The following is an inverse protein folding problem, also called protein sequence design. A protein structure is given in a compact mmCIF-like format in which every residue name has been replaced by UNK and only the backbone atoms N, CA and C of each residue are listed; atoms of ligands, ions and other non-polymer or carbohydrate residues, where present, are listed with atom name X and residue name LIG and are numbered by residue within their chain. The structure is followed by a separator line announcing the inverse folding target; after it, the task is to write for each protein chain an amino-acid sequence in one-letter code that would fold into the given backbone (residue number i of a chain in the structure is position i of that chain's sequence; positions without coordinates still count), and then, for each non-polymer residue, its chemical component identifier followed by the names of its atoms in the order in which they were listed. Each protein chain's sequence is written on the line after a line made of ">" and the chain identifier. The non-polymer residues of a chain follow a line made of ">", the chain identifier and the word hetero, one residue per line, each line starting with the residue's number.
data_IF_105809067246
#
_entry.id   IF_105809067246
#
_cell.length_a   1.000
_cell.length_b   1.000
_cell.length_c   1.000
_cell.angle_alpha   90.00
_cell.angle_beta   90.00
_cell.angle_gamma   90.00
#
_symmetry.space_group_name_H-M   'P 1'
#
loop_
_entity.id
_entity.type
_entity.pdbx_description
1 polymer ?
#
# COMPACT_ATOMS: atom_id res chain seq x y z
N UNK A 1 2.95 -14.35 -17.86
CA UNK A 1 2.72 -13.84 -16.04
C UNK A 1 2.04 -13.02 -15.64
N UNK A 2 2.11 -11.45 -16.09
CA UNK A 2 1.24 -10.73 -15.26
C UNK A 2 -0.20 -11.20 -15.47
N UNK A 3 -0.84 -11.67 -17.01
CA UNK A 3 -1.68 -11.79 -17.63
C UNK A 3 -2.16 -13.43 -16.54
N UNK A 4 -1.59 -13.91 -16.25
CA UNK A 4 -2.01 -15.27 -15.40
C UNK A 4 -2.51 -14.61 -13.73
N UNK A 5 -1.28 -13.97 -13.30
CA UNK A 5 -1.72 -13.30 -12.07
C UNK A 5 -3.03 -12.43 -12.15
N UNK A 6 -3.31 -11.78 -12.88
CA UNK A 6 -4.57 -10.62 -13.00
C UNK A 6 -5.86 -11.75 -13.33
N UNK A 7 -5.85 -12.96 -13.82
CA UNK A 7 -6.96 -14.06 -13.78
C UNK A 7 -7.07 -13.99 -12.36
N UNK A 8 -5.88 -14.55 -11.76
CA UNK A 8 -6.48 -15.31 -10.75
C UNK A 8 -6.37 -14.12 -9.49
N UNK A 9 -5.81 -13.13 -9.66
CA UNK A 9 -6.31 -11.90 -8.58
C UNK A 9 -8.14 -11.82 -9.02
N UNK A 10 -8.40 -11.75 -10.62
CA UNK A 10 -10.04 -11.24 -10.88
C UNK A 10 -10.95 -12.71 -10.43
N UNK A 11 -10.04 -13.39 -10.29
CA UNK A 11 -11.17 -14.54 -9.90
C UNK A 11 -11.39 -14.85 -8.14
N UNK A 12 -9.91 -14.26 -7.77
CA UNK A 12 -10.17 -14.06 -6.11
C UNK A 12 -10.56 -13.10 -5.47
N UNK A 13 -11.00 -12.04 -5.94
CA UNK A 13 -12.10 -10.87 -5.78
C UNK A 13 -13.51 -11.38 -5.73
N UNK A 14 -13.96 -12.12 -7.14
CA UNK A 14 -15.11 -12.55 -7.29
C UNK A 14 -15.51 -13.39 -6.30
N UNK A 15 -14.48 -14.56 -5.73
CA UNK A 15 -14.76 -15.72 -4.73
C UNK A 15 -15.01 -14.93 -3.71
N UNK A 16 -14.23 -14.15 -3.25
CA UNK A 16 -14.14 -13.56 -1.97
C UNK A 16 -15.87 -12.52 -1.92
N UNK A 17 -16.17 -12.16 -2.72
CA UNK A 17 -17.39 -11.35 -2.78
C UNK A 17 -18.49 -12.17 -2.34
N UNK A 18 -18.62 -13.24 -3.67
CA UNK A 18 -19.92 -14.38 -3.45
C UNK A 18 -19.41 -15.31 -1.95
N UNK A 19 -18.49 -15.23 -1.14
CA UNK A 19 -18.18 -15.85 -0.23
C UNK A 19 -18.74 -15.07 0.91
N UNK A 20 -18.63 -14.05 1.07
CA UNK A 20 -19.07 -12.17 1.69
C UNK A 20 -20.75 -12.83 1.88
N UNK A 21 -20.55 -12.53 0.56
CA UNK A 21 -22.75 -12.41 0.24
C UNK A 21 -23.55 -13.87 0.50
N UNK A 22 -22.98 -15.02 0.57
CA UNK A 22 -23.24 -16.33 1.54
C UNK A 22 -23.32 -16.23 2.68
N UNK A 23 -22.22 -16.22 3.70
CA UNK A 23 -21.73 -15.72 4.77
C UNK A 23 -22.58 -14.94 5.70
N UNK A 24 -22.78 -13.63 4.50
CA UNK A 24 -23.31 -12.69 5.45
C UNK A 24 -22.38 -12.17 6.40
N UNK A 25 -20.90 -11.75 6.42
CA UNK A 25 -19.95 -11.72 7.23
C UNK A 25 -19.44 -10.15 6.64
N UNK A 26 -18.66 -9.40 7.39
CA UNK A 26 -18.52 -7.95 7.12
C UNK A 26 -16.97 -8.04 7.35
N UNK A 27 -16.12 -9.03 7.46
CA UNK A 27 -15.11 -9.11 7.14
C UNK A 27 -14.19 -10.34 6.83
N UNK A 28 -13.14 -10.17 6.40
CA UNK A 28 -12.29 -11.76 5.31
C UNK A 28 -12.54 -12.61 5.99
N UNK A 29 -11.42 -12.47 7.58
CA UNK A 29 -11.51 -13.10 8.25
C UNK A 29 -12.67 -14.19 8.47
N UNK A 30 -13.55 -13.77 9.11
CA UNK A 30 -15.31 -14.15 9.79
C UNK A 30 -15.39 -15.09 8.29
N UNK A 31 -15.43 -14.46 6.83
CA UNK A 31 -15.80 -15.45 5.80
C UNK A 31 -14.72 -16.53 5.95
N UNK A 32 -13.69 -16.78 6.14
CA UNK A 32 -12.89 -17.49 5.88
C UNK A 32 -13.23 -19.16 7.27
N UNK A 33 -13.41 -18.23 8.02
CA UNK A 33 -13.65 -19.08 9.55
C UNK A 33 -14.64 -20.05 8.98
N UNK A 34 -15.70 -18.98 8.38
CA UNK A 34 -17.32 -19.82 8.16
C UNK A 34 -16.82 -21.32 6.92
N UNK A 35 -16.07 -21.12 5.84
CA UNK A 35 -16.45 -21.58 5.18
C UNK A 35 -14.82 -22.96 4.72
N UNK A 36 -14.03 -22.31 5.94
CA UNK A 36 -12.88 -23.54 5.38
C UNK A 36 -12.64 -24.00 7.24
N UNK A 37 -13.52 -23.61 7.93
CA UNK A 37 -13.20 -24.34 9.40
C UNK A 37 -12.39 -23.29 10.39
N UNK A 38 -12.53 -23.69 11.92
CA UNK A 38 -11.96 -22.24 12.85
C UNK A 38 -10.42 -22.92 12.89
N UNK A 39 -9.32 -23.76 12.47
CA UNK A 39 -8.47 -23.53 12.43
C UNK A 39 -7.82 -23.21 11.43
N UNK A 40 -7.95 -23.23 10.18
CA UNK A 40 -7.96 -22.23 8.91
C UNK A 40 -8.30 -20.64 9.23
N UNK A 41 -8.88 -20.71 9.51
CA UNK A 41 -9.74 -19.26 9.92
C UNK A 41 -9.09 -18.14 11.01
N UNK A 42 -8.53 -19.21 12.20
CA UNK A 42 -7.23 -18.53 12.53
C UNK A 42 -5.98 -18.22 12.91
N UNK A 43 -5.58 -19.55 11.80
CA UNK A 43 -4.13 -19.29 10.50
C UNK A 43 -4.00 -17.90 9.74
N UNK A 44 -5.55 -17.84 8.91
CA UNK A 44 -5.80 -16.80 8.03
C UNK A 44 -5.52 -15.27 9.18
N UNK A 45 -6.56 -15.02 10.29
CA UNK A 45 -6.07 -14.27 11.15
C UNK A 45 -4.54 -13.52 11.48
N UNK A 46 -3.88 -14.96 11.70
CA UNK A 46 -3.15 -13.89 12.22
C UNK A 46 -2.06 -13.96 11.19
N UNK A 47 -2.01 -14.38 10.21
CA UNK A 47 -1.51 -14.09 8.92
C UNK A 47 -1.90 -12.60 8.19
N UNK A 48 -2.94 -12.34 8.15
CA UNK A 48 -3.62 -11.40 7.93
C UNK A 48 -3.07 -9.57 8.98
N UNK A 49 -3.24 -10.27 9.90
CA UNK A 49 -2.78 -8.71 10.59
C UNK A 49 -0.96 -9.23 10.67
N UNK A 50 -0.30 -10.18 10.05
CA UNK A 50 0.76 -9.59 9.95
C UNK A 50 0.89 -9.18 8.83
N UNK A 51 0.39 -9.53 7.60
CA UNK A 51 0.10 -9.02 6.27
C UNK A 51 0.12 -7.28 6.04
N UNK A 52 -0.59 -6.83 7.32
CA UNK A 52 -1.54 -5.57 7.57
C UNK A 52 -0.01 -4.55 7.67
N UNK A 53 0.80 -5.61 9.12
CA UNK A 53 1.62 -4.90 9.41
C UNK A 53 3.06 -4.38 9.00
N UNK A 54 3.22 -5.59 8.23
CA UNK A 54 4.68 -5.65 7.09
C UNK A 54 4.26 -4.01 6.16
N UNK A 55 2.68 -4.27 5.46
CA UNK A 55 2.73 -2.96 4.53
C UNK A 55 2.58 -1.70 5.54
N UNK A 56 1.70 -1.62 6.93
CA UNK A 56 2.12 -0.10 7.22
C UNK A 56 3.81 0.07 7.88
N UNK A 57 4.76 -0.87 7.82
CA UNK A 57 6.30 -0.43 7.55
C UNK A 57 6.26 -0.22 6.13
N UNK A 58 5.82 -0.98 5.14
CA UNK A 58 6.29 -0.34 3.73
C UNK A 58 5.76 1.12 3.31
N UNK A 59 4.67 1.32 3.86
CA UNK A 59 4.52 2.56 3.87
C UNK A 59 4.74 3.69 4.64
N UNK A 60 5.07 3.55 5.69
CA UNK A 60 5.89 4.48 6.42
C UNK A 60 7.63 4.73 5.89
N UNK A 61 8.07 3.49 5.27
CA UNK A 61 9.51 3.45 4.38
C UNK A 61 9.53 4.73 3.45
N UNK A 62 8.28 4.48 2.74
CA UNK A 62 7.98 5.05 1.51
C UNK A 62 7.84 6.35 2.02
N UNK A 63 6.91 6.95 2.62
CA UNK A 63 6.35 8.48 2.95
C UNK A 63 7.56 8.98 3.28
N UNK A 64 9.16 8.49 4.58
CA UNK A 64 10.04 8.61 4.81
C UNK A 64 10.98 9.15 3.68
N UNK A 65 10.98 7.81 2.93
CA UNK A 65 11.80 8.48 1.55
C UNK A 65 11.62 9.78 0.62
N UNK A 66 10.14 9.70 0.42
CA UNK A 66 9.24 10.95 -0.19
C UNK A 66 9.55 12.25 0.75
N UNK A 67 9.38 12.54 1.91
CA UNK A 67 9.35 13.35 2.61
C UNK A 67 11.12 13.79 3.08
N UNK A 68 11.81 12.69 2.78
CA UNK A 68 13.63 13.48 2.46
C UNK A 68 13.47 13.87 1.07
N UNK A 69 13.05 13.84 0.22
CA UNK A 69 13.10 13.84 -1.07
C UNK A 69 12.34 15.47 -1.17
N UNK A 70 11.44 15.64 -0.85
CA UNK A 70 10.57 16.94 -0.69
C UNK A 70 11.25 17.62 -0.09
N UNK A 71 11.84 17.37 1.15
CA UNK A 71 12.56 18.51 1.80
C UNK A 71 13.87 19.29 1.13
N UNK A 72 14.29 18.53 0.81
CA UNK A 72 15.73 18.29 0.03
C UNK A 72 15.09 19.60 -1.40
N UNK A 73 14.28 18.88 -2.35
CA UNK A 73 13.56 19.38 -3.33
C UNK A 73 12.73 21.07 -2.75
N UNK A 74 12.31 20.87 -2.03
CA UNK A 74 11.65 22.55 -1.34
C UNK A 74 13.24 23.46 -1.46
N UNK A 75 13.94 22.93 -0.39
CA UNK A 75 15.20 23.43 -0.29
C UNK A 75 15.78 24.60 -1.20
N UNK A 76 16.22 23.56 -2.47
CA UNK A 76 16.76 23.79 -3.32
C UNK A 76 15.58 25.06 -4.40
N UNK A 77 15.05 24.71 -4.07
CA UNK A 77 13.68 25.57 -4.96
C UNK A 77 13.71 26.90 -4.29
N UNK A 78 13.55 27.12 -2.89
CA UNK A 78 13.55 28.48 -2.09
C UNK A 78 15.08 28.71 -2.21
N UNK A 79 15.87 28.33 -1.70
CA UNK A 79 17.05 28.53 -1.80
C UNK A 79 18.08 29.19 -2.72
N UNK A 80 17.92 28.36 -3.59
CA UNK A 80 18.68 28.22 -5.06
C UNK A 80 19.90 27.60 -5.01
N UNK A 81 20.41 27.21 -3.94
CA UNK A 81 21.35 26.65 -3.44
C UNK A 81 21.22 25.06 -3.59
N UNK A 82 22.55 23.93 -3.84
CA UNK A 82 22.90 22.84 -4.32
C UNK A 82 22.29 22.47 -2.27
N UNK A 83 22.07 20.83 -2.63
CA UNK A 83 22.05 19.99 -1.70
C UNK A 83 23.23 20.52 -0.24
N UNK A 84 24.53 20.50 -1.20
CA UNK A 84 25.86 20.63 -0.34
C UNK A 84 26.05 21.42 0.43
N UNK A 85 24.95 22.64 0.36
CA UNK A 85 24.88 23.96 1.19
C UNK A 85 24.34 23.67 2.50
N UNK A 86 23.42 22.57 2.24
CA UNK A 86 22.11 22.31 3.61
C UNK A 86 22.97 22.36 4.71
N UNK A 87 22.39 23.25 5.34
CA UNK A 87 23.02 23.03 7.28
C UNK A 87 22.43 21.68 7.87
N UNK A 88 22.72 20.93 8.02
CA UNK A 88 22.48 19.46 8.62
C UNK A 88 21.73 20.18 10.33
N UNK A 89 20.40 20.56 10.04
CA UNK A 89 19.82 20.26 11.51
C UNK A 89 19.47 19.23 12.01
N UNK A 90 18.95 18.78 13.43
CA UNK A 90 18.37 17.91 14.08
C UNK A 90 16.72 17.81 13.56
N UNK A 91 16.15 18.84 13.10
CA UNK A 91 15.00 18.91 12.41
C UNK A 91 15.12 18.96 11.34
N UNK A 92 15.57 19.04 10.13
CA UNK A 92 16.16 18.13 9.01
C UNK A 92 15.93 16.73 8.89
N UNK A 93 16.58 15.87 9.62
CA UNK A 93 16.36 14.86 9.75
C UNK A 93 15.38 14.11 9.41
N UNK A 94 14.90 13.36 8.45
CA UNK A 94 13.89 12.51 8.05
C UNK A 94 13.16 11.78 9.24
N UNK A 95 13.63 10.84 9.97
CA UNK A 95 13.12 10.33 10.91
C UNK A 95 12.44 11.55 11.98
N UNK A 96 12.92 12.59 12.16
CA UNK A 96 12.20 13.12 13.30
C UNK A 96 10.94 14.02 12.64
N UNK A 97 11.16 14.42 11.37
CA UNK A 97 9.94 14.49 10.19
C UNK A 97 8.78 13.59 10.56
N UNK A 98 9.42 12.14 10.32
CA UNK A 98 8.66 11.16 10.00
C UNK A 98 8.29 10.67 11.44
N UNK A 99 8.22 11.44 12.38
CA UNK A 99 8.13 10.94 13.90
C UNK A 99 6.85 11.99 13.94
N UNK A 100 7.18 13.28 13.69
CA UNK A 100 5.99 14.39 13.98
C UNK A 100 4.99 13.94 12.60
N UNK A 101 5.18 13.70 11.83
CA UNK A 101 3.97 13.49 11.02
C UNK A 101 3.21 11.88 11.08
N UNK A 102 3.62 11.05 12.04
CA UNK A 102 3.37 10.19 12.77
C UNK A 102 2.19 10.47 14.21
N UNK A 103 2.90 11.41 14.34
CA UNK A 103 2.38 11.61 15.60
C UNK A 103 1.08 12.95 15.42
N UNK A 104 1.06 13.76 14.39
CA UNK A 104 0.16 14.97 14.45
C UNK A 104 -0.58 14.81 13.18
N UNK A 105 -0.56 13.49 12.12
CA UNK A 105 -1.48 13.21 11.40
C UNK A 105 -1.56 11.72 10.81
N UNK A 106 -0.88 10.74 11.13
CA UNK A 106 -1.04 9.68 11.11
C UNK A 106 -1.62 9.24 12.46
N UNK A 107 -1.43 9.18 13.42
CA UNK A 107 -2.19 9.28 14.75
C UNK A 107 -3.58 9.99 15.01
N UNK A 108 -3.80 10.97 15.29
CA UNK A 108 -5.24 11.76 15.26
C UNK A 108 -5.82 11.06 13.79
N UNK A 109 -5.37 11.00 12.38
CA UNK A 109 -6.45 10.15 11.34
C UNK A 109 -6.52 8.61 11.91
N UNK A 110 -6.34 8.02 12.92
CA UNK A 110 -6.26 6.29 13.00
C UNK A 110 -7.01 6.41 14.28
N UNK A 111 -7.14 7.50 15.10
CA UNK A 111 -8.32 7.48 16.37
C UNK A 111 -10.10 7.05 16.22
N UNK A 112 -10.54 7.96 14.55
CA UNK A 112 -11.99 7.64 14.04
C UNK A 112 -12.45 6.28 14.14
N UNK A 113 -13.61 5.78 14.91
CA UNK A 113 -14.42 4.80 14.45
C UNK A 113 -15.00 4.53 12.91
N UNK A 114 -15.17 5.26 12.02
CA UNK A 114 -15.72 5.20 10.88
C UNK A 114 -15.36 5.10 9.87
N UNK A 115 -15.61 4.14 9.04
CA UNK A 115 -15.22 4.20 7.40
C UNK A 115 -15.37 5.31 6.58
N UNK A 116 -16.48 6.09 6.41
CA UNK A 116 -17.25 6.95 6.14
C UNK A 116 -15.72 8.54 5.24
N UNK A 117 -14.48 8.37 5.95
CA UNK A 117 -13.36 9.33 5.23
C UNK A 117 -13.24 8.21 4.16
N UNK A 118 -13.10 7.05 4.28
CA UNK A 118 -12.58 6.12 3.07
C UNK A 118 -13.00 6.54 1.64
N UNK A 119 -14.27 7.13 1.62
CA UNK A 119 -14.34 7.26 0.30
C UNK A 119 -13.86 8.33 -0.83
N UNK A 120 -13.62 9.48 0.21
CA UNK A 120 -12.62 10.63 -0.32
C UNK A 120 -11.39 10.16 -0.39
N UNK A 121 -10.60 9.56 0.64
CA UNK A 121 -9.44 9.08 0.20
C UNK A 121 -8.99 8.56 -0.78
N UNK A 122 -9.91 7.55 -1.55
CA UNK A 122 -10.28 5.87 -2.57
C UNK A 122 -9.54 7.11 -3.43
N UNK A 123 -10.50 8.36 -4.25
CA UNK A 123 -11.12 8.91 -5.06
C UNK A 123 -9.42 10.11 -4.99
N UNK A 124 -8.85 10.28 -4.03
CA UNK A 124 -7.98 11.09 -3.86
C UNK A 124 -6.46 10.51 -4.32
N UNK A 125 -6.50 9.31 -3.85
CA UNK A 125 -5.46 8.51 -3.97
C UNK A 125 -5.75 8.33 -5.79
N UNK A 126 -6.67 7.77 -6.61
CA UNK A 126 -6.89 7.86 -7.59
C UNK A 126 -6.43 8.75 -8.55
N UNK A 127 -6.89 9.85 -8.00
CA UNK A 127 -6.59 11.04 -9.04
C UNK A 127 -4.87 11.15 -8.71
N UNK A 128 -3.85 10.92 -7.28
CA UNK A 128 -3.02 11.01 -7.05
C UNK A 128 -1.83 9.88 -8.08
N UNK A 129 -2.77 9.00 -8.50
CA UNK A 129 -2.03 7.68 -9.26
C UNK A 129 -1.65 7.92 -10.35
N UNK A 130 -3.03 8.62 -11.18
CA UNK A 130 -3.24 8.91 -12.27
C UNK A 130 -2.74 9.86 -12.72
N UNK A 131 -2.40 11.09 -11.96
CA UNK A 131 -1.35 12.45 -12.00
C UNK A 131 -0.07 11.84 -11.92
N UNK A 132 0.39 11.19 -10.80
CA UNK A 132 2.11 9.85 -11.25
C UNK A 132 2.08 9.91 -12.92
N UNK A 133 1.02 8.61 -13.03
CA UNK A 133 1.10 8.24 -14.38
C UNK A 133 1.66 9.31 -15.73
N UNK A 134 0.53 10.05 -15.96
CA UNK A 134 0.55 11.37 -16.67
C UNK A 134 2.52 12.02 -16.36
N UNK A 135 2.59 12.68 -15.29
CA UNK A 135 3.67 13.07 -15.41
C UNK A 135 5.19 12.66 -15.09
N UNK A 136 5.02 11.26 -15.76
CA UNK A 136 5.73 9.99 -16.05
C UNK A 136 6.11 10.25 -17.60
N UNK A 137 4.84 9.98 -17.87
CA UNK A 137 4.48 10.18 -19.70
C UNK A 137 4.76 11.14 -19.97
N UNK A 138 4.71 12.14 -19.36
CA UNK A 138 5.20 13.66 -19.91
C UNK A 138 6.40 13.91 -20.07
N UNK A 139 7.00 13.82 -18.72
CA UNK A 139 8.37 13.36 -18.88
C UNK A 139 9.69 12.65 -19.67
N UNK A 140 8.93 11.98 -19.82
CA UNK A 140 9.23 11.00 -21.13
C UNK A 140 9.41 11.46 -22.44
N UNK A 141 8.14 12.17 -22.87
CA UNK A 141 8.56 12.74 -24.52
C UNK A 141 9.05 14.13 -24.08
N UNK A 142 8.72 14.65 -23.06
CA UNK A 142 9.53 16.23 -22.96
C UNK A 142 11.12 16.04 -23.15
N UNK A 143 11.85 15.18 -23.37
CA UNK A 143 13.24 14.44 -23.21
C UNK A 143 14.04 14.96 -24.20
N UNK A 144 14.68 15.98 -23.93
CA UNK A 144 15.06 16.44 -25.30
C UNK A 144 16.29 15.05 -26.12
N UNK A 145 15.57 15.15 -27.52
CA UNK A 145 16.12 14.09 -28.54
C UNK A 145 17.76 13.77 -28.45
N UNK A 146 18.59 14.46 -27.68
CA UNK A 146 19.76 14.50 -27.34
C UNK A 146 20.28 13.84 -26.70
N UNK A 147 19.55 13.17 -25.76
CA UNK A 147 19.78 12.35 -24.84
C UNK A 147 19.03 10.53 -25.49
N UNK A 148 18.72 10.57 -26.56
CA UNK A 148 18.08 9.36 -26.80
C UNK A 148 19.74 8.72 -27.95
N UNK A 149 21.18 9.11 -27.20
CA UNK A 149 21.84 8.20 -27.52
C UNK A 149 21.53 6.02 -27.44
N UNK A 150 20.97 5.78 -28.59
CA UNK A 150 20.98 4.69 -28.20
C UNK A 150 21.44 3.38 -27.50
N UNK A 151 21.16 3.77 -26.15
CA UNK A 151 21.40 2.97 -25.08
C UNK A 151 21.28 1.24 -25.96
N UNK A 152 21.74 0.36 -25.99
CA UNK A 152 21.03 -0.50 -26.78
C UNK A 152 19.63 -1.63 -26.43
N UNK A 153 19.07 -0.81 -27.43
CA UNK A 153 17.61 -1.61 -27.38
C UNK A 153 18.30 -3.22 -27.68
N UNK A 154 17.85 -4.16 -26.96
CA UNK A 154 18.18 -5.12 -27.09
C UNK A 154 20.09 -5.83 -26.88
N UNK A 155 20.42 -5.87 -25.61
CA UNK A 155 21.47 -6.98 -25.46
C UNK A 155 21.26 -6.95 -24.19
N UNK A 156 22.06 -8.21 -23.71
CA UNK A 156 22.08 -8.77 -22.36
C UNK A 156 20.43 -9.53 -21.93
N UNK A 157 20.23 -10.33 -22.52
CA UNK A 157 19.43 -11.22 -22.12
C UNK A 157 18.98 -11.27 -20.27
N UNK A 158 17.91 -11.35 -19.62
CA UNK A 158 17.41 -11.44 -18.82
C UNK A 158 16.55 -12.72 -18.55
N UNK A 159 17.22 -13.90 -19.38
CA UNK A 159 16.38 -15.39 -19.66
C UNK A 159 17.22 -16.16 -18.37
N UNK A 160 17.04 -15.59 -17.24
CA UNK A 160 17.25 -16.83 -16.17
C UNK A 160 15.80 -16.31 -14.90
N UNK A 161 14.97 -17.20 -15.43
CA UNK A 161 13.66 -17.80 -14.92
C UNK A 161 13.53 -17.39 -13.31
N UNK A 162 15.21 -16.88 -12.56
CA UNK A 162 15.38 -16.17 -11.25
C UNK A 162 14.72 -14.69 -11.28
N UNK A 163 15.19 -13.81 -12.07
CA UNK A 163 14.77 -12.67 -11.94
C UNK A 163 13.33 -12.27 -12.67
N UNK A 164 12.75 -13.72 -13.45
CA UNK A 164 11.12 -13.27 -13.65
C UNK A 164 10.25 -13.43 -12.14
N UNK A 165 10.94 -14.55 -11.35
CA UNK A 165 10.55 -14.62 -10.51
C UNK A 165 10.94 -13.43 -8.91
N UNK A 166 11.84 -12.85 -9.19
CA UNK A 166 11.96 -11.86 -8.17
C UNK A 166 10.70 -10.69 -8.66
N UNK A 167 10.36 -10.30 -9.53
CA UNK A 167 9.24 -9.47 -9.86
C UNK A 167 7.99 -9.54 -9.28
N UNK A 168 7.39 -11.30 -9.03
CA UNK A 168 6.50 -11.51 -8.27
C UNK A 168 5.81 -10.82 -7.48
N UNK A 169 6.63 -10.75 -6.24
CA UNK A 169 6.46 -10.19 -4.83
C UNK A 169 5.68 -8.75 -5.28
N UNK A 170 6.80 -8.19 -5.70
CA UNK A 170 6.31 -6.36 -6.23
C UNK A 170 5.06 -6.53 -7.10
N UNK A 171 4.81 -7.17 -8.15
CA UNK A 171 3.43 -7.35 -8.66
C UNK A 171 2.07 -7.78 -7.76
N UNK A 172 2.73 -9.02 -6.61
CA UNK A 172 1.81 -9.60 -5.67
C UNK A 172 1.05 -8.50 -4.57
N UNK A 173 2.08 -7.71 -4.21
CA UNK A 173 2.14 -6.69 -3.58
C UNK A 173 1.02 -5.54 -4.44
N UNK A 174 1.75 -5.20 -5.39
CA UNK A 174 0.85 -3.64 -6.29
C UNK A 174 -0.74 -4.03 -6.21
N UNK A 175 -1.16 -6.00 -6.73
CA UNK A 175 -2.53 -6.18 -6.88
C UNK A 175 -2.58 -6.42 -5.70
N UNK A 176 -2.19 -6.25 -4.28
CA UNK A 176 -2.62 -6.72 -3.55
C UNK A 176 -4.37 -5.71 -2.95
N UNK A 177 -5.32 -6.13 -3.39
CA UNK A 177 -6.75 -5.78 -2.84
C UNK A 177 -7.56 -6.54 -2.22
N UNK A 178 -7.41 -8.05 -2.07
CA UNK A 178 -8.09 -8.91 -1.40
C UNK A 178 -8.27 -8.17 0.11
N UNK A 179 -7.26 -7.65 0.64
CA UNK A 179 -7.50 -7.50 2.12
C UNK A 179 -8.77 -6.56 2.28
N UNK A 180 -8.75 -5.48 1.84
CA UNK A 180 -10.35 -4.69 1.76
C UNK A 180 -11.01 -4.95 1.35
N UNK A 181 -11.16 -6.06 0.06
CA UNK A 181 -12.65 -6.19 -0.85
C UNK A 181 -13.83 -6.23 0.08
N UNK A 182 -13.86 -7.23 1.49
CA UNK A 182 -14.88 -7.41 2.10
C UNK A 182 -15.28 -6.08 2.74
N UNK A 183 -14.33 -5.12 3.72
CA UNK A 183 -14.44 -4.12 3.65
C UNK A 183 -15.58 -2.93 2.73
N UNK A 184 -14.80 -2.89 1.70
CA UNK A 184 -15.21 -2.34 0.55
C UNK A 184 -17.09 -2.74 0.16
N UNK A 185 -17.18 -4.36 0.06
CA UNK A 185 -18.04 -4.95 -0.37
C UNK A 185 -19.28 -4.58 1.24
N UNK A 186 -19.01 -4.56 2.05
CA UNK A 186 -19.72 -4.68 3.52
C UNK A 186 -20.41 -3.47 3.08
N UNK A 187 -19.62 -2.25 2.90
CA UNK A 187 -19.64 -0.68 2.74
C UNK A 187 -20.89 -0.02 1.52
N UNK A 188 -21.04 -1.47 0.22
CA UNK A 188 -21.52 -0.37 -0.51
C UNK A 188 -23.07 -0.58 -0.20
N UNK A 189 -24.00 0.41 -1.10
CA UNK A 189 -25.00 0.44 -0.84
C UNK A 189 -25.46 -0.01 -1.51
N UNK A 190 -25.23 -0.92 -3.06
CA UNK A 190 -25.66 -1.93 -3.36
C UNK A 190 -24.45 -3.19 -3.62
N UNK A 191 -25.39 -3.83 -2.62
CA UNK A 191 -24.51 -5.28 -2.41
C UNK A 191 -25.11 -5.93 -3.00
N UNK A 192 -25.44 -6.20 -4.21
CA UNK A 192 -25.76 -7.20 -5.51
C UNK A 192 -24.25 -8.02 -5.83
N UNK A 193 -24.10 -9.04 -6.10
CA UNK A 193 -22.71 -9.75 -6.47
C UNK A 193 -22.81 -9.70 -7.94
N UNK A 194 -23.62 -9.36 -8.76
CA UNK A 194 -23.00 -9.17 -10.39
C UNK A 194 -22.49 -7.48 -10.26
N UNK A 195 -23.07 -6.76 -9.50
CA UNK A 195 -22.73 -5.46 -9.14
C UNK A 195 -21.33 -4.82 -8.86
N UNK A 196 -20.82 -6.02 -7.81
CA UNK A 196 -19.43 -6.16 -7.21
C UNK A 196 -18.52 -7.12 -8.38
N UNK A 197 -19.08 -7.77 -9.17
CA UNK A 197 -18.02 -8.43 -10.15
C UNK A 197 -18.16 -7.38 -11.32
N UNK A 198 -18.72 -6.54 -11.58
CA UNK A 198 -18.91 -5.18 -12.62
C UNK A 198 -17.71 -4.41 -12.11
N UNK A 199 -17.70 -4.23 -10.73
CA UNK A 199 -16.77 -2.97 -9.91
C UNK A 199 -15.54 -3.59 -10.04
N UNK A 200 -15.47 -4.54 -9.22
CA UNK A 200 -14.02 -5.20 -8.99
C UNK A 200 -13.02 -5.47 -10.72
N UNK A 201 -13.89 -5.59 -11.81
CA UNK A 201 -13.12 -6.08 -13.02
C UNK A 201 -12.89 -4.94 -13.57
N UNK A 202 -13.46 -3.87 -13.38
CA UNK A 202 -13.34 -2.50 -14.18
C UNK A 202 -12.53 -1.90 -13.45
N UNK A 203 -12.06 -1.87 -11.73
CA UNK A 203 -11.24 -1.22 -11.15
C UNK A 203 -10.18 -1.97 -11.38
N UNK A 204 -9.94 -3.53 -11.30
CA UNK A 204 -8.45 -3.68 -11.81
C UNK A 204 -8.23 -3.77 -13.17
N UNK A 205 -9.15 -3.51 -14.35
CA UNK A 205 -8.73 -3.16 -15.57
C UNK A 205 -8.32 -1.59 -15.47
N UNK A 206 -8.59 -0.78 -14.83
CA UNK A 206 -7.95 0.88 -15.00
C UNK A 206 -6.66 0.99 -13.89
N UNK A 207 -6.52 -0.15 -13.06
CA UNK A 207 -5.39 -0.54 -12.18
C UNK A 207 -4.22 -0.73 -12.91
N UNK A 208 -4.95 -1.81 -13.98
CA UNK A 208 -3.73 -2.74 -14.82
C UNK A 208 -3.19 -1.37 -15.92
N UNK A 209 -4.14 -0.81 -16.66
CA UNK A 209 -3.53 0.49 -17.22
C UNK A 209 -2.57 1.40 -16.83
N UNK A 210 -2.36 1.84 -15.34
CA UNK A 210 -2.00 3.11 -14.77
C UNK A 210 -1.19 1.73 -14.30
N UNK A 211 -0.88 0.84 -14.01
CA UNK A 211 0.45 0.46 -13.70
C UNK A 211 1.30 0.32 -14.66
N UNK A 212 0.89 -0.44 -15.88
CA UNK A 212 1.40 -0.92 -17.03
C UNK A 212 1.87 0.43 -17.92
N UNK A 213 1.37 1.37 -18.02
CA UNK A 213 2.00 2.72 -18.29
C UNK A 213 2.91 3.13 -17.42
N UNK A 214 2.40 3.81 -16.01
CA UNK A 214 3.72 3.39 -15.10
C UNK A 214 5.32 3.30 -15.20
N UNK A 215 4.90 1.63 -15.05
CA UNK A 215 6.36 0.60 -15.20
C UNK A 215 6.80 0.65 -16.95
N UNK A 216 5.75 1.16 -18.03
CA UNK A 216 6.22 1.14 -19.31
C UNK A 216 7.29 2.22 -19.29
N UNK A 217 7.14 2.93 -19.05
CA UNK A 217 7.13 4.87 -19.29
C UNK A 217 8.51 4.79 -18.55
N UNK A 218 8.19 4.62 -17.16
CA UNK A 218 9.27 5.18 -15.88
C UNK A 218 10.55 3.93 -16.42
N UNK A 219 10.39 2.87 -16.83
CA UNK A 219 11.80 1.62 -17.76
C UNK A 219 12.26 2.55 -18.72
N UNK A 220 11.24 3.06 -19.32
CA UNK A 220 12.04 3.62 -20.76
C UNK A 220 12.37 4.81 -20.61
N UNK A 221 12.54 5.55 -19.37
CA UNK A 221 12.74 7.25 -19.10
C UNK A 221 14.35 6.48 -18.21
N UNK A 222 14.91 5.27 -17.35
CA UNK A 222 15.89 5.11 -16.15
C UNK A 222 16.54 3.45 -17.00
N UNK A 223 15.95 2.83 -17.13
CA UNK A 223 16.48 2.09 -18.14
C UNK A 223 17.19 0.76 -16.70
N UNK A 224 17.91 0.29 -16.64
CA UNK A 224 18.12 -0.50 -15.87
C UNK A 224 18.96 0.41 -14.33
N UNK A 225 19.04 1.84 -14.41
CA UNK A 225 19.00 2.11 -13.48
C UNK A 225 18.03 2.87 -12.39
N UNK A 226 17.07 2.34 -12.87
CA UNK A 226 15.90 2.83 -12.08
C UNK A 226 16.01 2.19 -10.56
N UNK A 227 15.19 2.95 -9.19
CA UNK A 227 16.18 3.29 -8.01
C UNK A 227 14.30 2.13 -8.32
N UNK A 228 14.25 1.90 -7.01
CA UNK A 228 12.83 0.92 -6.69
C UNK A 228 11.85 1.75 -6.32
N UNK A 229 11.79 2.77 -5.89
CA UNK A 229 10.95 3.61 -6.19
C UNK A 229 11.12 4.64 -7.42
N UNK A 230 10.57 4.60 -8.13
CA UNK A 230 10.58 5.62 -9.11
C UNK A 230 10.52 6.80 -9.37
N UNK A 231 10.00 7.37 -8.47
CA UNK A 231 10.02 8.98 -7.86
C UNK A 231 11.35 9.60 -7.01
N UNK A 232 12.14 8.43 -6.73
CA UNK A 232 13.72 8.69 -6.50
C UNK A 232 14.46 8.49 -7.75
N UNK A 233 14.29 8.15 -8.50
CA UNK A 233 14.95 8.21 -9.71
C UNK A 233 15.07 9.90 -10.32
N UNK A 234 13.73 10.41 -10.25
CA UNK A 234 13.48 11.97 -10.85
C UNK A 234 14.50 12.73 -9.73
N UNK A 235 14.90 14.00 -10.18
CA UNK A 235 15.94 15.05 -9.60
C UNK A 235 14.50 15.63 -8.66
N UNK A 236 15.32 16.40 -7.95
CA UNK A 236 14.15 17.90 -7.37
C UNK A 236 13.81 18.31 -7.44
N UNK A 237 14.60 19.53 -8.14
CA UNK A 237 14.13 20.86 -8.87
C UNK A 237 12.96 20.61 -9.43
N UNK A 238 12.52 19.94 -10.54
CA UNK A 238 10.90 19.48 -11.08
C UNK A 238 9.72 19.74 -10.72
N UNK A 239 9.04 20.91 -10.23
CA UNK A 239 7.95 21.14 -9.71
C UNK A 239 6.82 20.12 -9.95
N UNK A 240 6.38 19.49 -11.44
CA UNK A 240 5.64 18.59 -11.68
C UNK A 240 6.27 17.53 -10.93
N UNK A 241 6.79 17.13 -10.71
CA UNK A 241 7.64 15.79 -9.71
C UNK A 241 7.71 15.90 -8.11
N UNK A 242 7.52 17.41 -7.63
CA UNK A 242 7.64 17.87 -6.54
C UNK A 242 5.99 17.47 -6.09
N UNK A 243 5.23 17.96 -7.14
CA UNK A 243 3.54 17.69 -6.77
C UNK A 243 3.32 16.18 -6.75
N UNK A 244 3.89 15.58 -7.56
CA UNK A 244 3.54 14.12 -7.65
C UNK A 244 4.21 13.73 -6.47
N UNK A 245 5.24 13.86 -5.91
CA UNK A 245 5.31 13.25 -4.80
C UNK A 245 5.03 13.82 -3.58
N UNK A 246 4.47 15.13 -3.87
CA UNK A 246 3.45 15.40 -2.38
C UNK A 246 2.00 14.83 -2.65
N UNK A 247 1.56 15.05 -3.81
CA UNK A 247 0.12 13.95 -4.16
C UNK A 247 0.25 12.32 -3.63
N UNK A 248 1.39 11.88 -4.13
CA UNK A 248 1.71 10.51 -3.43
C UNK A 248 2.11 9.88 -1.95
N UNK A 249 2.72 11.04 -1.12
CA UNK A 249 2.42 11.16 0.08
C UNK A 249 1.53 10.78 0.82
N UNK A 250 0.56 12.19 -0.02
CA UNK A 250 -0.66 12.57 1.12
C UNK A 250 -1.64 11.00 0.75
N UNK A 251 -1.39 10.79 -0.36
CA UNK A 251 -2.30 9.41 -0.57
C UNK A 251 -1.64 7.96 0.37
N UNK A 252 -0.81 7.95 0.66
CA UNK A 252 -0.09 6.96 1.21
C UNK A 252 -0.24 7.58 3.10
N UNK A 253 -0.33 8.47 3.51
CA UNK A 253 -1.18 9.25 4.91
C UNK A 253 -2.29 8.95 5.05
N UNK A 254 -3.22 8.74 4.32
CA UNK A 254 -4.48 8.45 4.05
C UNK A 254 -5.12 7.33 4.20
N UNK A 255 -4.53 6.42 3.40
CA UNK A 255 -4.24 4.59 3.51
C UNK A 255 -3.87 4.61 4.54
N UNK A 256 -2.80 4.89 4.71
CA UNK A 256 -2.10 4.15 6.65
C UNK A 256 -3.20 4.04 7.82
N UNK A 257 -4.13 4.98 8.16
CA UNK A 257 -4.81 4.44 9.01
C UNK A 257 -6.22 3.69 8.50
N UNK A 258 -6.62 3.50 7.87
CA UNK A 258 -7.60 2.76 7.21
C UNK A 258 -6.91 1.23 7.46
N UNK A 259 -5.97 0.93 7.21
CA UNK A 259 -4.95 -0.33 7.56
C UNK A 259 -4.85 -0.30 9.11
N UNK A 260 -4.69 0.17 9.96
CA UNK A 260 -4.82 0.04 11.03
C UNK A 260 -5.53 -0.18 11.68
N UNK A 261 -7.15 0.40 10.74
CA UNK A 261 -7.99 0.06 11.44
C UNK A 261 -8.54 -1.11 11.12
N UNK A 262 -8.31 -2.17 10.12
CA UNK A 262 -8.15 -2.88 9.76
C UNK A 262 -7.58 -4.00 10.91
N UNK A 263 -6.27 -3.91 10.48
CA UNK A 263 -5.41 -4.17 11.80
C UNK A 263 -6.43 -4.51 13.28
N UNK A 264 -6.44 -3.79 13.62
CA UNK A 264 -7.27 -3.20 14.81
C UNK A 264 -8.21 -4.30 14.99
N UNK A 265 -9.29 -4.29 14.05
CA UNK A 265 -10.85 -4.99 13.91
C UNK A 265 -10.40 -6.45 14.26
N UNK A 266 -9.50 -6.85 13.43
CA UNK A 266 -9.07 -8.21 13.34
C UNK A 266 -8.52 -8.58 14.94
N UNK A 267 -7.50 -7.76 15.58
CA UNK A 267 -6.90 -8.30 16.39
C UNK A 267 -8.10 -7.92 18.04
N UNK A 268 -8.79 -6.70 18.02
CA UNK A 268 -9.59 -6.97 18.68
C UNK A 268 -11.20 -7.91 19.22
N UNK A 269 -11.77 -8.30 18.08
CA UNK A 269 -12.51 -9.13 17.96
C UNK A 269 -12.46 -10.51 18.79
N UNK A 270 -11.29 -11.23 18.59
CA UNK A 270 -10.60 -12.29 19.75
C UNK A 270 -10.25 -12.02 20.57
N UNK A 271 -10.27 -10.68 21.22
CA UNK A 271 -9.26 -10.17 22.32
C UNK A 271 -11.15 -10.03 23.24
N UNK A 272 -11.63 -9.33 22.51
CA UNK A 272 -13.34 -8.92 22.83
C UNK A 272 -14.12 -10.37 23.35
N UNK A 273 -14.58 -10.89 22.31
CA UNK A 273 -14.81 -12.26 22.68
C UNK A 273 -14.30 -12.96 23.80
N UNK A 274 -12.69 -13.74 23.90
CA UNK A 274 -12.60 -14.29 24.96
C UNK A 274 -12.46 -13.46 26.34
N UNK A 275 -12.38 -12.17 26.01
CA UNK A 275 -13.41 -11.26 27.40
C UNK A 275 -14.75 -11.26 27.75
N UNK A 276 -15.59 -11.05 26.98
CA UNK A 276 -16.78 -11.21 27.52
C UNK A 276 -17.19 -12.63 28.17
N UNK A 277 -16.38 -13.41 27.50
CA UNK A 277 -16.52 -14.56 28.12
C UNK A 277 -16.60 -14.99 29.70
N UNK A 278 -15.49 -14.00 30.36
CA UNK A 278 -14.77 -13.91 31.83
C UNK A 278 -15.22 -12.91 32.55
N UNK A 279 -15.64 -11.72 32.01
CA UNK A 279 -16.18 -10.64 32.47
C UNK A 279 -17.06 -9.69 31.18
N UNK A 280 -17.90 -8.39 32.23
CA UNK A 280 -18.78 -7.52 31.50
C UNK A 280 -17.87 -6.59 30.86
N UNK A 281 -17.95 -6.62 29.49
CA UNK A 281 -16.91 -5.27 28.76
C UNK A 281 -17.72 -4.03 28.92
N UNK A 282 -16.88 -3.11 29.57
CA UNK A 282 -17.55 -1.59 29.60
C UNK A 282 -16.58 -0.66 28.52
N UNK A 283 -17.18 -0.02 27.94
CA UNK A 283 -17.42 0.53 26.96
C UNK A 283 -15.86 1.64 27.36
N UNK A 284 -15.54 1.84 28.23
CA UNK A 284 -14.44 2.09 28.88
C UNK A 284 -13.09 1.57 28.25
N UNK A 285 -12.81 -0.08 28.81
CA UNK A 285 -12.21 -0.69 28.28
C UNK A 285 -11.85 -0.96 27.01
N UNK A 286 -13.10 -0.97 26.10
CA UNK A 286 -13.08 -0.93 24.82
C UNK A 286 -11.90 0.06 24.31
N UNK A 287 -12.49 1.40 24.36
CA UNK A 287 -11.71 2.83 24.19
C UNK A 287 -10.60 2.72 24.33
N UNK A 288 -10.32 2.45 25.77
CA UNK A 288 -8.37 2.27 25.85
C UNK A 288 -7.62 1.04 25.12
N UNK A 289 -8.67 -0.04 24.97
CA UNK A 289 -7.71 -1.18 24.20
C UNK A 289 -7.39 -0.92 22.94
N UNK A 290 -8.61 -0.07 22.27
CA UNK A 290 -8.31 0.64 21.13
C UNK A 290 -6.97 1.99 20.69
N UNK A 291 -6.76 2.26 21.90
CA UNK A 291 -5.94 3.60 21.62
C UNK A 291 -4.55 2.66 22.00
N UNK A 292 -4.71 1.56 22.84
CA UNK A 292 -3.11 1.01 23.36
C UNK A 292 -2.51 0.02 22.08
N UNK A 293 -3.85 -0.52 21.21
CA UNK A 293 -3.19 -1.50 20.16
C UNK A 293 -2.78 -0.11 18.64
N UNK A 294 -3.45 0.80 18.54
CA UNK A 294 -3.21 1.72 17.51
C UNK A 294 -1.76 2.48 17.91
N UNK A 295 -1.71 2.92 19.16
CA UNK A 295 -0.27 3.07 19.80
C UNK A 295 0.67 2.16 19.82
N UNK A 296 0.59 0.92 20.19
CA UNK A 296 1.58 0.32 20.09
C UNK A 296 2.03 -0.30 18.91
N UNK A 297 0.78 -0.59 17.44
CA UNK A 297 1.04 -1.05 16.34
C UNK A 297 2.25 0.44 15.24
N UNK A 298 1.23 1.78 15.54
CA UNK A 298 2.83 2.96 15.27
C UNK A 298 3.50 3.08 15.74
N UNK A 299 3.84 2.49 17.08
CA UNK A 299 5.29 2.56 17.83
C UNK A 299 6.16 1.61 16.94
N UNK A 300 5.77 0.44 16.65
CA UNK A 300 6.51 -0.69 16.68
C UNK A 300 6.91 -0.39 14.46
N UNK A 301 5.90 -0.26 14.31
CA UNK A 301 6.17 -0.20 12.57
C UNK A 301 7.10 0.78 12.96
N UNK A 302 6.94 2.18 13.35
CA UNK A 302 7.69 3.12 12.75
C UNK A 302 9.43 2.25 13.41
N UNK A 303 9.70 2.03 15.08
CA UNK A 303 10.79 1.33 15.13
C UNK A 303 11.37 1.18 14.22
N UNK A 304 10.83 -0.41 13.58
CA UNK A 304 11.35 -1.15 12.30
C UNK A 304 11.35 -0.17 11.19
N UNK A 305 10.84 0.88 10.77
CA UNK A 305 11.45 1.37 9.41
C UNK A 305 12.73 2.23 9.77
N UNK A 306 12.64 2.52 11.17
CA UNK A 306 13.85 3.28 11.60
C UNK A 306 14.70 2.40 11.55
N UNK A 307 14.89 1.41 11.74
CA UNK A 307 16.12 0.12 11.19
C UNK A 307 16.24 -0.36 10.26
N UNK A 308 15.12 -0.54 9.18
CA UNK A 308 14.67 -1.32 8.45
C UNK A 308 14.50 -0.36 7.05
N UNK A 309 15.67 0.64 6.46
CA UNK A 309 14.73 1.50 5.50
C UNK A 309 14.84 1.37 3.92
N UNK A 310 15.39 -0.11 3.66
CA UNK A 310 15.04 -0.63 2.53
C UNK A 310 13.74 -1.23 1.72
N UNK A 311 13.26 -0.08 1.03
CA UNK A 311 11.63 -0.51 0.79
C UNK A 311 11.75 -1.84 -0.50
N UNK A 312 12.69 -2.35 -0.79
CA UNK A 312 12.83 -3.42 -1.67
C UNK A 312 12.86 -4.41 -0.74
N UNK A 313 13.76 -4.64 0.32
CA UNK A 313 13.68 -5.75 1.24
C UNK A 313 11.92 -5.95 1.86
N UNK A 314 11.59 -4.74 2.40
CA UNK A 314 10.45 -4.88 2.70
C UNK A 314 9.01 -5.54 1.55
N UNK A 315 8.54 -4.64 0.21
CA UNK A 315 8.40 -5.10 -0.98
C UNK A 315 8.70 -6.23 -0.81
N UNK A 316 9.00 -7.24 -1.18
CA UNK A 316 10.08 -8.35 -1.31
C UNK A 316 8.98 -9.62 -0.11
N UNK A 317 8.93 -9.17 1.23
CA UNK A 317 8.39 -9.80 2.17
C UNK A 317 7.03 -9.74 2.27
N UNK A 318 6.47 -8.33 1.81
CA UNK A 318 5.31 -8.33 2.10
C UNK A 318 4.23 -8.97 0.62
N UNK A 319 5.00 -9.35 -0.90
CA UNK A 319 4.54 -9.58 -1.69
C UNK A 319 4.69 -10.80 -1.53
N UNK A 320 5.27 -11.64 -0.77
CA UNK A 320 6.17 -13.24 -0.71
C UNK A 320 4.59 -13.55 0.23
N UNK A 321 4.19 -12.73 1.33
CA UNK A 321 3.01 -12.47 1.90
C UNK A 321 1.47 -13.14 1.38
N UNK A 322 1.66 -12.07 0.81
CA UNK A 322 0.39 -11.72 -0.27
C UNK A 322 0.09 -12.38 -1.12
N UNK A 323 1.43 -13.20 -1.85
CA UNK A 323 1.40 -14.41 -3.05
C UNK A 323 0.59 -15.63 -1.96
N UNK A 324 1.49 -15.45 -0.74
CA UNK A 324 0.43 -17.02 0.22
C UNK A 324 -0.86 -16.44 -0.08
N UNK A 325 -1.09 -15.55 0.77
CA UNK A 325 -2.85 -15.34 0.65
C UNK A 325 -3.36 -15.12 -0.80
N UNK A 326 -3.12 -14.50 -1.84
CA UNK A 326 -3.22 -14.77 -3.35
C UNK A 326 -3.39 -15.97 -3.50
N UNK A 327 -2.54 -17.49 -3.92
CA UNK A 327 -2.19 -18.38 -4.58
C UNK A 327 -3.30 -19.19 -3.38
N UNK A 328 -2.79 -19.54 -1.87
CA UNK A 328 -3.80 -20.77 -1.38
C UNK A 328 -4.53 -20.56 -1.07
N UNK A 329 -5.31 -19.45 -0.61
CA UNK A 329 -6.81 -19.16 0.04
C UNK A 329 -7.48 -19.42 -0.91
N UNK A 330 -7.99 -18.93 -2.20
CA UNK A 330 -8.88 -19.40 -3.52
C UNK A 330 -8.94 -20.56 -3.82
N UNK A 331 -7.51 -21.46 -3.76
CA UNK A 331 -7.75 -22.71 -4.03
C UNK A 331 -8.57 -23.31 -2.78
N UNK A 332 -8.74 -23.21 -1.45
CA UNK A 332 -8.82 -23.31 0.11
C UNK A 332 -10.86 -23.40 -0.33
N UNK A 333 -11.22 -22.76 -1.24
CA UNK A 333 -12.34 -22.47 -1.10
C UNK A 333 -13.34 -23.29 -2.43
#
# INVERSE_FOLDING_TARGET
>A
MIQMSLVFLISGLVILGYSSSISGQNTYQAVVRDVCGPAIGNLCEICYVFNLFIISVAFLVIVADQLQKLCVSLYELITGLPESEMPYYWYTDQRFALFLLCLFFIFPLSVPKEISIQKYTSVLGTFAATYLTVAITVKYYMRPVHEINLSPLYSSGVSSWASMFSVIPTICFGFQCHEACVAVYSSMENRKLSHWVIISVVSMFICLIIYSLTGVFGYLTFGKNVAPDILMSYSGGDVTMIIARLLFGISIITIFPIIVLLGRSVIQDPLLRRRHKHTAVTESYESRTRVALTTAWVTVTLLITVFVPDISKVISVVGGVSAFFIFIFPDTF
#
